data_IF_988202376609
#
_entry.id   IF_988202376609
#
_cell.length_a   1.000
_cell.length_b   1.000
_cell.length_c   1.000
_cell.angle_alpha   90.00
_cell.angle_beta   90.00
_cell.angle_gamma   90.00
#
_symmetry.space_group_name_H-M   'P 1'
#
loop_
_entity.id
_entity.type
_entity.pdbx_description
1 polymer ?
#
# COMPACT_ATOMS: atom_id res chain seq x y z
N UNK A 1 -15.19 52.72 42.84
CA UNK A 1 -15.06 52.88 44.49
C UNK A 1 -15.00 51.74 44.96
N UNK A 2 -13.95 51.61 45.76
CA UNK A 2 -13.85 50.94 47.38
C UNK A 2 -14.66 50.12 47.68
N UNK A 3 -14.71 49.01 48.66
CA UNK A 3 -13.69 48.38 49.27
C UNK A 3 -14.01 47.09 49.38
N UNK A 4 -13.51 45.68 48.84
CA UNK A 4 -12.23 45.01 50.02
C UNK A 4 -12.88 44.33 51.87
N UNK A 5 -12.26 43.51 51.53
CA UNK A 5 -12.39 43.02 53.06
C UNK A 5 -13.60 42.34 53.60
N UNK A 6 -13.37 40.42 53.19
CA UNK A 6 -13.52 39.93 54.33
C UNK A 6 -12.54 38.66 53.96
N UNK A 7 -11.44 38.18 54.49
CA UNK A 7 -10.91 36.76 54.95
C UNK A 7 -10.61 36.53 56.11
N UNK A 8 -10.05 35.53 56.15
CA UNK A 8 -10.03 35.10 57.29
C UNK A 8 -10.11 33.99 58.27
N UNK A 9 -11.64 33.66 58.46
CA UNK A 9 -12.03 32.41 59.25
C UNK A 9 -12.91 30.63 58.30
N UNK A 10 -11.86 30.04 58.07
CA UNK A 10 -12.44 28.78 57.64
C UNK A 10 -11.18 28.09 57.79
N UNK A 11 -10.09 28.16 58.35
CA UNK A 11 -9.21 27.08 58.28
C UNK A 11 -8.91 26.91 59.67
N UNK A 12 -9.89 26.06 60.37
CA UNK A 12 -9.91 24.78 61.33
C UNK A 12 -10.69 23.96 61.87
N UNK A 13 -9.82 22.60 61.90
CA UNK A 13 -10.50 21.09 62.01
C UNK A 13 -11.48 20.51 60.96
N UNK A 14 -10.77 19.20 60.78
CA UNK A 14 -10.91 17.84 60.40
C UNK A 14 -9.92 17.54 60.24
N UNK A 15 -9.98 16.41 61.08
CA UNK A 15 -9.02 15.42 62.11
C UNK A 15 -8.74 13.73 61.46
N UNK A 16 -7.47 13.99 61.72
CA UNK A 16 -6.56 12.76 61.45
C UNK A 16 -7.80 11.53 61.41
N UNK A 17 -7.32 10.54 59.66
CA UNK A 17 -7.94 9.32 59.53
C UNK A 17 -6.48 8.32 59.10
N UNK A 18 -6.07 8.35 60.76
CA UNK A 18 -4.76 7.00 60.72
C UNK A 18 -5.46 5.80 60.98
N UNK A 19 -5.14 4.98 60.00
CA UNK A 19 -5.67 3.61 58.96
C UNK A 19 -4.92 2.72 60.42
N UNK A 20 -5.59 2.58 61.43
CA UNK A 20 -4.66 1.22 62.57
C UNK A 20 -4.80 -0.24 61.33
N UNK A 21 -3.20 -0.23 61.30
CA UNK A 21 -2.86 -1.53 60.32
C UNK A 21 -2.75 -2.53 61.69
N UNK A 22 -3.93 -3.21 61.80
CA UNK A 22 -4.25 -4.34 62.88
C UNK A 22 -3.33 -5.51 62.73
N UNK A 23 -2.20 -5.67 62.89
CA UNK A 23 -1.73 -6.73 62.88
C UNK A 23 -2.12 -8.03 63.51
N UNK A 24 -2.33 -9.00 62.46
CA UNK A 24 -2.51 -10.22 62.72
C UNK A 24 -1.57 -11.45 62.04
N UNK A 25 -0.65 -11.77 63.17
CA UNK A 25 0.01 -12.98 63.19
C UNK A 25 -0.48 -14.28 63.41
N UNK A 26 -0.52 -14.71 62.19
CA UNK A 26 -1.02 -16.61 61.50
C UNK A 26 0.15 -17.07 60.58
N UNK A 27 0.86 -17.89 61.08
CA UNK A 27 1.42 -19.08 60.26
C UNK A 27 1.98 -18.90 58.87
N UNK A 28 3.36 -19.11 59.27
CA UNK A 28 4.38 -19.10 58.03
C UNK A 28 3.37 -20.18 56.94
N UNK A 29 3.53 -19.74 55.23
CA UNK A 29 3.48 -21.32 54.43
C UNK A 29 4.75 -21.58 54.30
N UNK A 30 4.78 -22.79 53.75
CA UNK A 30 5.91 -23.41 53.02
C UNK A 30 6.90 -22.62 52.57
N UNK A 31 7.88 -23.07 51.82
CA UNK A 31 8.79 -22.03 50.90
C UNK A 31 8.50 -22.72 49.44
N UNK A 32 7.29 -21.69 49.32
CA UNK A 32 7.28 -21.23 47.65
C UNK A 32 8.10 -21.35 47.00
N UNK A 33 7.72 -22.86 45.86
CA UNK A 33 8.82 -22.47 44.81
C UNK A 33 9.27 -21.76 44.28
N UNK A 34 10.39 -21.05 43.45
CA UNK A 34 10.49 -19.69 42.95
C UNK A 34 9.52 -19.64 41.56
N UNK A 35 8.88 -19.10 41.12
CA UNK A 35 8.29 -18.89 40.00
C UNK A 35 9.00 -19.36 38.92
N UNK A 36 8.52 -20.53 38.49
CA UNK A 36 9.08 -20.79 36.73
C UNK A 36 9.67 -19.68 36.23
N UNK A 37 10.92 -19.55 35.81
CA UNK A 37 11.26 -18.76 34.75
C UNK A 37 9.92 -18.09 33.48
N UNK A 38 9.15 -17.12 33.73
CA UNK A 38 8.16 -16.71 32.40
C UNK A 38 8.49 -17.16 31.20
N UNK A 39 7.87 -17.82 30.24
CA UNK A 39 8.05 -18.32 28.88
C UNK A 39 8.99 -17.00 27.70
N UNK A 40 10.00 -17.15 27.73
CA UNK A 40 10.69 -16.60 27.00
C UNK A 40 9.75 -16.11 25.81
N UNK A 41 9.41 -14.69 25.60
CA UNK A 41 9.18 -14.06 24.51
C UNK A 41 8.87 -14.43 23.12
N UNK A 42 7.48 -15.20 22.84
CA UNK A 42 7.72 -15.87 21.84
C UNK A 42 7.85 -15.60 20.19
N UNK A 43 9.32 -15.11 19.97
CA UNK A 43 9.63 -14.51 18.90
C UNK A 43 9.27 -15.57 17.38
N UNK A 44 9.11 -14.17 16.61
CA UNK A 44 8.35 -14.34 15.17
C UNK A 44 9.20 -14.65 14.23
N UNK A 45 9.62 -16.05 14.06
CA UNK A 45 10.83 -16.37 13.11
C UNK A 45 10.29 -16.09 12.39
N UNK A 46 10.77 -15.17 11.17
CA UNK A 46 10.43 -14.88 9.87
C UNK A 46 10.62 -15.50 8.59
N UNK A 47 11.92 -16.33 8.27
CA UNK A 47 11.73 -17.11 7.89
C UNK A 47 10.81 -18.51 7.72
N UNK A 48 10.22 -18.96 8.92
CA UNK A 48 9.46 -19.86 9.00
C UNK A 48 8.46 -19.24 8.94
N UNK A 49 7.58 -18.06 9.52
CA UNK A 49 6.70 -17.33 8.85
C UNK A 49 5.84 -16.94 7.50
N UNK A 50 7.34 -17.00 6.70
CA UNK A 50 7.11 -16.69 5.20
C UNK A 50 7.17 -18.30 4.46
N UNK A 51 7.76 -19.01 5.13
CA UNK A 51 7.64 -20.41 4.80
C UNK A 51 6.38 -21.16 4.78
N UNK A 52 5.71 -21.03 5.70
CA UNK A 52 4.31 -21.79 6.40
C UNK A 52 3.19 -20.72 4.96
N UNK A 53 3.65 -19.60 5.47
CA UNK A 53 2.34 -19.14 4.55
C UNK A 53 2.23 -19.22 3.28
N UNK A 54 3.24 -19.80 2.57
CA UNK A 54 3.66 -20.64 0.84
C UNK A 54 3.60 -19.84 0.20
N UNK A 55 3.20 -18.78 0.02
CA UNK A 55 3.28 -17.62 -1.21
C UNK A 55 4.15 -16.67 -1.32
N UNK A 56 5.34 -17.07 -0.58
CA UNK A 56 6.75 -15.87 -1.01
C UNK A 56 8.41 -16.08 -0.82
N UNK A 57 8.05 -17.78 -1.93
CA UNK A 57 9.29 -18.22 -1.89
C UNK A 57 9.97 -17.38 -2.51
N UNK A 58 9.97 -16.94 -3.39
CA UNK A 58 11.08 -15.66 -4.51
C UNK A 58 11.28 -14.52 -4.02
N UNK A 59 10.36 -14.46 -2.78
CA UNK A 59 10.82 -12.66 -1.82
C UNK A 59 11.79 -13.51 -0.71
N UNK A 60 11.63 -14.28 -0.08
CA UNK A 60 12.23 -15.48 0.99
C UNK A 60 13.65 -15.35 0.55
N UNK A 61 13.55 -16.03 -0.97
CA UNK A 61 15.10 -16.33 -1.33
C UNK A 61 15.97 -15.10 -1.93
N UNK A 62 15.21 -14.16 -2.36
CA UNK A 62 15.88 -12.58 -2.27
C UNK A 62 16.63 -12.35 -0.43
N UNK A 63 15.65 -12.45 0.03
CA UNK A 63 15.52 -11.54 1.75
C UNK A 63 16.91 -12.63 2.17
N UNK A 64 17.12 -13.81 1.70
CA UNK A 64 18.06 -15.19 2.22
C UNK A 64 19.58 -14.79 1.24
N UNK A 65 19.60 -14.23 0.10
CA UNK A 65 20.63 -14.19 -0.35
C UNK A 65 21.39 -12.73 -0.25
N UNK A 66 20.11 -11.97 -0.09
CA UNK A 66 20.92 -10.71 0.34
C UNK A 66 21.52 -10.41 1.83
N UNK A 67 20.98 -11.17 2.40
CA UNK A 67 21.15 -11.41 4.06
C UNK A 67 20.11 -9.76 4.80
N UNK A 68 19.05 -9.66 4.20
CA UNK A 68 18.12 -8.64 4.45
C UNK A 68 16.94 -9.65 5.79
N UNK A 69 16.82 -11.14 5.22
CA UNK A 69 16.04 -11.81 6.41
C UNK A 69 16.83 -11.60 7.97
N UNK A 70 18.35 -11.85 8.21
CA UNK A 70 18.52 -11.53 9.16
C UNK A 70 18.50 -10.12 9.84
N UNK A 71 18.70 -8.88 8.75
CA UNK A 71 18.34 -7.66 8.87
C UNK A 71 17.00 -7.62 9.95
N UNK A 72 16.06 -8.09 9.30
CA UNK A 72 14.57 -8.07 9.44
C UNK A 72 14.08 -8.61 11.01
N UNK A 73 14.76 -9.85 10.79
CA UNK A 73 14.82 -10.85 12.26
C UNK A 73 15.55 -10.17 13.56
N UNK A 74 16.45 -8.98 13.43
CA UNK A 74 17.06 -8.97 14.29
C UNK A 74 16.37 -7.57 14.57
N UNK A 75 15.79 -6.59 13.58
CA UNK A 75 15.06 -5.83 13.94
C UNK A 75 13.73 -6.07 14.68
N UNK A 76 13.11 -6.76 14.40
CA UNK A 76 12.19 -7.47 15.21
C UNK A 76 12.09 -8.23 16.53
N UNK A 77 13.56 -8.78 16.96
CA UNK A 77 14.25 -8.99 18.18
C UNK A 77 14.55 -7.90 19.11
N UNK A 78 15.08 -6.79 18.48
CA UNK A 78 15.53 -6.05 19.42
C UNK A 78 15.47 -4.76 19.57
N UNK A 79 14.24 -4.36 18.43
CA UNK A 79 13.77 -2.53 18.21
C UNK A 79 12.76 -2.82 19.19
N UNK A 80 12.62 -1.53 19.94
CA UNK A 80 11.07 -1.04 20.68
C UNK A 80 10.32 -0.77 19.63
N UNK A 81 10.53 -0.40 18.59
CA UNK A 81 9.80 0.57 17.37
C UNK A 81 9.10 -0.66 16.74
N UNK A 82 9.89 -2.04 16.79
CA UNK A 82 9.18 -3.04 15.81
C UNK A 82 9.68 -2.44 14.26
N UNK A 83 8.81 -3.51 13.66
CA UNK A 83 8.84 -3.64 11.64
C UNK A 83 7.53 -4.03 11.27
N UNK A 84 7.24 -3.28 10.31
CA UNK A 84 6.78 -3.58 9.04
C UNK A 84 6.86 -4.22 7.66
N UNK A 85 7.09 -5.61 7.48
CA UNK A 85 7.25 -5.89 5.75
C UNK A 85 5.98 -5.90 4.60
N UNK A 86 5.75 -5.58 3.70
CA UNK A 86 5.11 -5.87 2.79
C UNK A 86 5.50 -7.05 2.08
N UNK A 87 5.30 -8.19 2.01
CA UNK A 87 5.72 -9.41 0.85
C UNK A 87 4.85 -9.56 0.03
N UNK A 88 5.59 -9.42 -1.22
CA UNK A 88 4.68 -9.84 -3.02
C UNK A 88 4.97 -11.29 -2.89
N UNK A 89 3.80 -11.85 -3.21
CA UNK A 89 3.65 -12.85 -3.67
C UNK A 89 3.87 -13.13 -4.87
N UNK A 90 4.54 -14.65 -5.18
CA UNK A 90 5.31 -15.34 -5.99
C UNK A 90 4.81 -15.12 -7.54
N UNK A 91 3.36 -14.81 -7.52
CA UNK A 91 2.45 -14.23 -8.77
C UNK A 91 2.41 -12.83 -8.71
N UNK A 92 3.18 -11.93 -8.02
CA UNK A 92 3.57 -10.43 -7.91
C UNK A 92 5.15 -10.32 -8.89
N UNK A 93 5.75 -11.31 -8.68
CA UNK A 93 6.89 -11.56 -9.27
C UNK A 93 7.06 -12.08 -10.86
N UNK A 94 5.84 -12.93 -10.49
CA UNK A 94 5.46 -13.68 -12.25
C UNK A 94 4.80 -12.92 -12.64
N UNK A 95 4.26 -11.71 -12.86
CA UNK A 95 3.55 -10.45 -13.23
C UNK A 95 4.26 -9.23 -13.74
N UNK A 96 5.97 -9.61 -13.07
CA UNK A 96 6.82 -8.26 -13.51
C UNK A 96 7.31 -8.67 -14.38
N UNK A 97 6.98 -8.20 -15.79
CA UNK A 97 7.34 -8.61 -17.04
C UNK A 97 8.55 -7.58 -17.38
N UNK A 98 8.37 -6.21 -16.85
CA UNK A 98 9.41 -5.36 -16.78
C UNK A 98 9.66 -3.95 -15.66
N UNK A 99 10.33 -3.26 -14.92
CA UNK A 99 11.72 -3.46 -15.11
C UNK A 99 12.19 -5.20 -14.73
N UNK A 100 13.04 -5.91 -15.00
CA UNK A 100 14.13 -6.82 -14.78
C UNK A 100 14.70 -6.85 -13.49
N UNK A 101 14.74 -7.84 -12.53
CA UNK A 101 15.40 -7.84 -11.01
C UNK A 101 16.70 -8.34 -11.66
N UNK A 102 16.48 -9.27 -12.63
CA UNK A 102 17.78 -9.73 -12.88
C UNK A 102 19.21 -9.44 -13.56
N UNK A 103 19.08 -7.45 -13.70
CA UNK A 103 19.88 -7.14 -14.26
C UNK A 103 20.53 -5.64 -12.65
N UNK A 104 19.61 -6.19 -11.64
CA UNK A 104 20.09 -5.39 -10.76
C UNK A 104 21.45 -5.86 -10.12
N UNK A 105 21.89 -5.15 -9.30
CA UNK A 105 23.53 -5.41 -8.52
C UNK A 105 23.03 -6.03 -7.24
N UNK A 106 23.72 -6.99 -6.37
CA UNK A 106 23.71 -7.26 -5.58
C UNK A 106 22.57 -6.24 -3.90
N UNK A 107 23.90 -5.09 -4.11
CA UNK A 107 23.56 -3.76 -3.52
C UNK A 107 22.20 -3.21 -4.03
N UNK A 108 21.70 -3.03 -5.20
CA UNK A 108 20.42 -2.79 -5.13
C UNK A 108 19.38 -4.03 -4.89
N UNK A 109 19.40 -5.02 -5.31
CA UNK A 109 18.65 -6.10 -5.04
C UNK A 109 18.62 -5.89 -3.41
N UNK A 110 19.58 -5.60 -2.62
CA UNK A 110 19.15 -5.38 -1.13
C UNK A 110 18.65 -4.24 -0.73
N UNK A 111 18.50 -3.29 -1.51
CA UNK A 111 18.22 -1.97 -1.32
C UNK A 111 16.72 -2.16 -1.45
N UNK A 112 16.37 -3.07 -2.33
CA UNK A 112 14.89 -3.05 -3.10
C UNK A 112 14.32 -4.09 -1.82
N UNK A 113 14.87 -5.11 -1.47
CA UNK A 113 15.15 -6.21 -0.32
C UNK A 113 14.29 -5.25 0.99
N UNK A 114 14.81 -4.10 1.43
CA UNK A 114 14.90 -3.45 2.40
C UNK A 114 13.57 -1.96 2.57
N UNK A 115 13.64 -1.54 0.87
CA UNK A 115 12.26 -1.15 0.33
C UNK A 115 10.99 -1.40 0.95
N UNK A 116 10.73 -3.19 0.71
CA UNK A 116 9.86 -3.86 0.89
C UNK A 116 9.34 -3.75 2.44
N UNK A 117 9.77 -2.93 3.32
CA UNK A 117 9.46 -2.64 4.89
C UNK A 117 9.86 -1.18 5.21
N UNK A 118 8.87 -0.81 6.36
CA UNK A 118 9.26 0.14 6.97
C UNK A 118 9.84 -0.10 8.88
N UNK A 119 10.76 0.80 9.25
CA UNK A 119 11.54 0.49 10.48
C UNK A 119 10.69 0.79 11.67
N UNK A 120 9.37 0.41 11.54
CA UNK A 120 8.76 0.53 12.40
C UNK A 120 7.41 -0.40 12.31
N UNK A 121 6.71 -0.52 13.34
CA UNK A 121 5.15 -1.50 13.44
C UNK A 121 4.05 -0.89 13.02
N UNK A 122 3.61 -0.86 12.28
CA UNK A 122 2.12 -0.34 11.84
C UNK A 122 0.93 -1.24 11.44
N UNK A 123 -0.07 -1.24 13.02
CA UNK A 123 -0.93 -1.77 12.42
C UNK A 123 -1.95 -1.48 11.20
N UNK A 124 -3.39 -2.35 10.67
CA UNK A 124 -4.14 -1.81 9.64
C UNK A 124 -4.49 -0.13 9.61
N UNK A 125 -5.36 0.12 10.87
CA UNK A 125 -5.69 1.32 11.04
C UNK A 125 -4.46 2.77 11.46
N UNK A 126 -3.21 2.46 11.81
CA UNK A 126 -1.55 3.48 11.67
C UNK A 126 -2.39 3.86 9.82
N UNK A 127 -2.15 3.34 8.87
CA UNK A 127 -2.12 3.67 7.65
C UNK A 127 -2.60 4.75 6.89
N UNK A 128 -3.66 4.81 7.94
CA UNK A 128 -4.96 6.48 7.82
C UNK A 128 -4.04 7.16 7.82
N UNK A 129 -3.16 7.30 8.80
CA UNK A 129 -2.63 8.63 9.51
C UNK A 129 -1.22 8.64 8.46
N UNK A 130 -0.65 7.27 8.34
CA UNK A 130 0.48 7.44 7.44
C UNK A 130 -0.04 8.03 5.60
N UNK A 131 -1.53 7.92 5.37
CA UNK A 131 -1.52 8.46 4.32
C UNK A 131 -1.69 10.13 4.30
N UNK A 132 -1.99 10.54 5.43
CA UNK A 132 -2.27 11.95 5.86
C UNK A 132 -0.64 12.41 5.94
N UNK A 133 0.02 11.75 6.37
CA UNK A 133 1.56 11.78 6.38
C UNK A 133 2.54 11.45 5.12
N UNK A 134 1.95 11.05 4.46
CA UNK A 134 3.15 10.81 3.15
C UNK A 134 3.73 12.18 2.37
N UNK A 135 5.07 11.95 2.14
CA UNK A 135 5.70 10.13 1.99
C UNK A 135 6.45 9.86 3.05
N UNK A 136 6.45 8.36 3.28
CA UNK A 136 7.12 7.33 4.59
C UNK A 136 8.25 7.17 3.96
N UNK A 137 9.28 7.24 4.90
CA UNK A 137 10.71 6.46 5.12
C UNK A 137 10.28 4.61 5.06
N UNK A 138 11.14 3.96 4.17
CA UNK A 138 11.44 2.54 4.48
C UNK A 138 12.45 2.84 5.14
N UNK A 139 12.88 1.04 5.03
CA UNK A 139 13.91 0.73 6.14
C UNK A 139 14.96 0.90 5.03
N UNK A 140 15.03 0.93 3.54
CA UNK A 140 16.31 1.34 3.16
C UNK A 140 16.67 2.80 3.15
N UNK A 141 15.76 3.93 3.90
CA UNK A 141 16.09 4.63 4.42
C UNK A 141 16.67 6.22 3.05
N UNK A 142 17.30 7.33 3.26
CA UNK A 142 17.63 8.26 2.32
C UNK A 142 15.86 8.87 1.23
N UNK A 143 16.66 8.37 -0.09
CA UNK A 143 15.69 8.41 -0.57
C UNK A 143 14.50 7.46 -0.99
N UNK A 144 14.70 6.45 -0.13
CA UNK A 144 13.60 5.15 -0.29
C UNK A 144 12.80 5.12 0.75
N UNK A 145 11.48 6.04 -0.33
CA UNK A 145 9.95 6.30 0.63
C UNK A 145 8.92 5.97 -0.36
N UNK A 146 7.90 5.27 0.59
CA UNK A 146 6.87 4.74 0.23
C UNK A 146 5.66 6.26 0.64
N UNK A 147 4.39 6.48 -0.40
CA UNK A 147 2.83 7.10 -0.29
C UNK A 147 2.04 6.22 -0.21
N UNK A 148 1.28 6.51 0.94
CA UNK A 148 0.12 5.47 1.30
C UNK A 148 -1.02 6.50 0.71
N UNK A 149 -2.24 5.58 0.76
CA UNK A 149 -3.29 6.60 0.33
C UNK A 149 -4.71 5.07 1.27
N UNK A 150 -5.69 5.93 2.05
CA UNK A 150 -6.51 5.09 2.66
C UNK A 150 -7.76 5.23 1.32
N UNK A 151 -8.54 4.66 0.79
CA UNK A 151 -9.25 4.69 0.01
C UNK A 151 -10.76 4.12 0.48
N UNK A 152 -11.35 3.88 1.73
CA UNK A 152 -11.94 3.83 2.85
C UNK A 152 -12.43 2.38 3.44
N UNK A 153 -10.99 2.15 4.19
CA UNK A 153 -10.47 0.93 4.44
C UNK A 153 -9.40 0.28 3.43
N UNK A 154 -9.36 0.68 2.34
CA UNK A 154 -8.39 -0.40 1.65
C UNK A 154 -7.09 0.78 1.31
N UNK A 155 -6.03 0.12 1.62
CA UNK A 155 -4.67 0.79 2.31
C UNK A 155 -4.09 0.43 0.60
N UNK A 156 -3.88 1.55 -0.17
CA UNK A 156 -3.43 1.64 -1.05
C UNK A 156 -1.90 2.02 -0.71
N UNK A 157 -0.58 1.64 -1.77
CA UNK A 157 0.49 1.72 -1.45
C UNK A 157 1.07 2.11 -2.75
N UNK A 158 2.26 2.89 -2.72
CA UNK A 158 2.73 3.73 -3.95
C UNK A 158 4.17 3.86 -4.04
N UNK A 159 5.18 3.30 -4.82
CA UNK A 159 6.20 3.43 -5.01
C UNK A 159 6.88 4.78 -6.52
N UNK A 160 6.11 5.27 -6.91
CA UNK A 160 6.33 6.02 -8.09
C UNK A 160 5.76 5.34 -9.29
N UNK A 161 6.98 3.99 -9.42
CA UNK A 161 6.49 2.84 -10.32
C UNK A 161 5.45 1.61 -10.01
N UNK A 162 5.27 1.65 -8.90
CA UNK A 162 3.87 0.59 -8.64
C UNK A 162 2.92 0.89 -7.50
N UNK A 163 1.92 0.91 -7.98
CA UNK A 163 0.93 0.86 -6.96
C UNK A 163 0.14 -0.06 -7.02
N UNK A 164 -0.02 -0.58 -5.65
CA UNK A 164 -0.56 -1.98 -5.24
C UNK A 164 -1.25 -1.44 -4.17
N UNK A 165 -2.37 -3.00 -3.17
CA UNK A 165 -3.18 -2.60 -2.15
C UNK A 165 -2.45 -3.78 -1.12
N UNK A 166 -2.89 -3.24 0.17
CA UNK A 166 -2.67 -4.59 1.06
C UNK A 166 -3.88 -5.89 0.92
N UNK A 167 -3.35 -7.20 0.32
CA UNK A 167 -4.27 -8.18 -0.09
C UNK A 167 -4.54 -8.76 1.41
N UNK A 168 -3.86 -9.19 2.14
CA UNK A 168 -3.87 -9.64 3.77
C UNK A 168 -2.82 -9.39 4.31
N UNK A 169 -3.62 -8.99 5.91
CA UNK A 169 -2.30 -9.53 6.85
C UNK A 169 -1.96 -11.12 7.18
N UNK A 170 -1.07 -11.54 7.06
CA UNK A 170 -0.25 -12.83 7.13
C UNK A 170 0.11 -12.54 9.05
N UNK A 171 0.27 -11.31 9.32
CA UNK A 171 0.81 -11.22 10.95
C UNK A 171 0.78 -9.63 11.18
N UNK A 172 -0.05 -9.44 12.15
CA UNK A 172 -0.41 -7.69 12.83
C UNK A 172 -0.22 -7.94 14.25
N UNK A 173 1.00 -8.12 14.81
CA UNK A 173 1.06 -7.61 16.38
C UNK A 173 2.29 -7.34 16.68
N UNK A 174 2.61 -6.61 17.08
CA UNK A 174 3.53 -5.83 17.82
C UNK A 174 4.46 -6.57 18.59
N UNK A 175 5.97 -6.70 18.11
CA UNK A 175 6.71 -5.67 17.13
C UNK A 175 6.71 -6.29 15.59
N UNK A 176 5.71 -6.59 15.29
CA UNK A 176 5.87 -7.48 13.49
C UNK A 176 4.86 -7.51 13.09
N UNK A 177 4.62 -6.46 12.00
CA UNK A 177 3.30 -7.12 10.88
C UNK A 177 3.87 -7.38 9.32
N UNK A 178 3.03 -8.24 9.18
CA UNK A 178 3.38 -8.70 7.68
C UNK A 178 1.97 -8.82 6.94
N UNK A 179 2.20 -7.58 5.87
CA UNK A 179 1.12 -7.55 4.95
C UNK A 179 1.61 -8.11 3.56
N UNK A 180 0.46 -8.70 3.19
CA UNK A 180 0.76 -9.26 2.04
C UNK A 180 0.85 -8.24 0.81
N UNK A 181 1.33 -8.27 -0.67
CA UNK A 181 0.98 -7.25 -1.31
C UNK A 181 1.01 -7.84 -3.24
N UNK A 182 0.41 -7.77 -3.67
CA UNK A 182 -0.15 -8.49 -4.94
C UNK A 182 0.68 -7.49 -6.56
N UNK A 183 2.01 -7.17 -5.84
CA UNK A 183 3.07 -6.39 -6.91
C UNK A 183 4.33 -6.10 -5.95
N UNK A 184 5.56 -5.81 -6.59
CA UNK A 184 6.93 -5.96 -5.72
C UNK A 184 6.55 -4.37 -6.24
N UNK A 185 7.13 -3.91 -5.18
CA UNK A 185 7.44 -2.15 -4.63
C UNK A 185 8.97 -1.86 -5.38
N UNK A 186 9.17 -0.86 -6.61
CA UNK A 186 10.26 -0.99 -7.11
C UNK A 186 9.99 0.85 -6.65
N UNK A 187 11.28 1.02 -6.31
CA UNK A 187 11.72 2.57 -5.96
C UNK A 187 12.94 3.32 -7.23
N UNK A 188 12.14 4.18 -7.35
CA UNK A 188 12.34 5.32 -8.15
C UNK A 188 13.99 5.40 -8.47
N UNK A 189 14.96 5.25 -7.01
CA UNK A 189 16.23 5.35 -6.80
C UNK A 189 16.99 4.45 -7.52
N UNK A 190 16.05 3.24 -7.71
CA UNK A 190 16.90 2.11 -8.67
C UNK A 190 16.63 2.30 -10.32
N UNK A 191 15.49 2.22 -10.48
CA UNK A 191 14.94 2.43 -12.24
C UNK A 191 14.53 3.85 -12.40
N UNK A 192 15.14 4.87 -11.94
CA UNK A 192 15.08 6.30 -12.37
C UNK A 192 13.20 6.76 -12.28
N UNK A 193 13.14 7.76 -13.50
CA UNK A 193 11.66 8.27 -13.00
C UNK A 193 10.87 7.68 -14.81
N UNK A 194 11.73 7.30 -15.55
CA UNK A 194 11.39 7.09 -16.88
C UNK A 194 10.78 5.38 -17.01
N UNK A 195 9.82 5.46 -16.39
CA UNK A 195 8.63 4.28 -16.51
C UNK A 195 8.31 3.98 -18.30
N UNK A 196 9.09 2.79 -19.06
CA UNK A 196 8.32 2.46 -19.92
C UNK A 196 7.37 2.17 -20.35
N UNK A 197 6.28 2.44 -21.31
CA UNK A 197 4.97 2.45 -21.64
C UNK A 197 5.01 1.12 -21.25
N UNK A 198 3.65 0.47 -20.17
CA UNK A 198 3.57 -0.83 -20.05
C UNK A 198 2.95 -1.69 -21.23
N UNK A 199 3.56 -2.60 -21.61
CA UNK A 199 2.98 -3.43 -22.83
C UNK A 199 1.46 -3.55 -22.85
N UNK A 200 0.77 -2.92 -24.00
CA UNK A 200 -0.90 -2.55 -23.85
C UNK A 200 -1.43 -4.15 -24.18
N UNK A 201 -2.53 -4.56 -23.39
CA UNK A 201 -2.89 -5.47 -23.25
C UNK A 201 -3.17 -6.09 -24.93
N UNK A 202 -2.84 -7.39 -25.18
CA UNK A 202 -2.33 -7.56 -26.36
C UNK A 202 -3.57 -8.21 -26.71
N UNK A 203 -4.11 -7.61 -28.49
CA UNK A 203 -5.28 -7.51 -28.42
C UNK A 203 -5.21 -9.16 -28.79
N UNK A 204 -6.55 -9.58 -27.87
CA UNK A 204 -6.92 -10.89 -27.52
C UNK A 204 -7.26 -12.02 -29.31
N UNK A 205 -7.07 -12.45 -29.30
CA UNK A 205 -7.34 -13.08 -31.21
C UNK A 205 -8.71 -13.86 -30.31
N UNK A 206 -9.35 -12.75 -31.77
CA UNK A 206 -10.51 -12.90 -32.08
C UNK A 206 -11.31 -14.61 -32.44
N UNK A 207 -11.98 -15.11 -32.00
CA UNK A 207 -12.03 -16.72 -32.17
C UNK A 207 -12.45 -17.05 -34.04
N UNK A 208 -11.86 -18.01 -34.72
CA UNK A 208 -12.13 -17.60 -35.75
C UNK A 208 -13.22 -18.44 -35.88
N UNK A 209 -13.83 -17.83 -36.73
CA UNK A 209 -15.22 -18.33 -37.27
C UNK A 209 -14.76 -19.73 -38.31
N UNK A 210 -15.22 -20.56 -37.20
CA UNK A 210 -15.45 -22.41 -38.22
C UNK A 210 -16.22 -22.72 -39.59
N UNK A 211 -15.48 -23.26 -40.03
CA UNK A 211 -16.03 -22.98 -41.85
C UNK A 211 -17.49 -24.33 -41.84
N UNK A 212 -18.65 -24.11 -41.93
CA UNK A 212 -19.19 -24.50 -42.92
C UNK A 212 -20.23 -24.23 -44.17
N UNK A 213 -21.18 -24.36 -45.10
CA UNK A 213 -20.71 -25.10 -46.31
C UNK A 213 -21.46 -25.61 -47.69
N UNK A 214 -20.92 -25.24 -48.46
CA UNK A 214 -21.92 -25.32 -49.90
C UNK A 214 -22.93 -25.03 -50.06
N UNK A 215 -23.06 -24.26 -51.19
CA UNK A 215 -24.04 -24.44 -52.39
C UNK A 215 -25.71 -24.38 -52.49
N UNK A 216 -26.01 -23.62 -53.97
CA UNK A 216 -25.97 -23.11 -55.12
C UNK A 216 -26.04 -22.10 -55.97
N UNK A 217 -25.72 -21.63 -56.84
CA UNK A 217 -26.09 -20.89 -58.23
C UNK A 217 -27.65 -20.46 -58.23
N UNK A 218 -27.22 -19.31 -58.18
CA UNK A 218 -28.65 -18.20 -58.87
C UNK A 218 -28.03 -16.68 -60.12
N UNK A 219 -27.30 -17.22 -60.87
CA UNK A 219 -27.08 -16.64 -62.08
C UNK A 219 -27.78 -15.43 -62.61
N UNK A 220 -27.47 -13.87 -62.58
CA UNK A 220 -27.92 -12.88 -63.74
C UNK A 220 -27.21 -12.22 -63.90
N UNK A 221 -26.97 -12.07 -65.31
CA UNK A 221 -25.92 -11.30 -65.67
C UNK A 221 -26.71 -9.75 -66.55
N UNK A 222 -26.59 -8.75 -66.67
CA UNK A 222 -26.05 -7.87 -67.86
C UNK A 222 -25.10 -7.13 -67.64
N UNK A 223 -24.35 -6.71 -68.74
CA UNK A 223 -23.23 -5.84 -68.90
C UNK A 223 -23.86 -4.59 -69.62
N UNK A 224 -23.18 -3.17 -68.62
CA UNK A 224 -22.40 -2.41 -69.53
C UNK A 224 -21.40 -1.75 -69.17
N UNK A 225 -20.33 -1.30 -69.39
CA UNK A 225 -19.11 -0.35 -69.86
C UNK A 225 -19.07 0.35 -71.03
N UNK A 226 -18.79 1.77 -70.60
CA UNK A 226 -17.86 1.80 -71.83
C UNK A 226 -17.01 3.17 -70.30
N UNK A 227 -15.27 3.45 -70.95
CA UNK A 227 -14.52 4.50 -70.35
C UNK A 227 -14.49 6.17 -70.52
N UNK A 228 -13.59 6.48 -70.12
CA UNK A 228 -12.76 7.90 -70.72
C UNK A 228 -13.79 9.33 -70.86
N UNK A 229 -13.07 9.91 -69.50
CA UNK A 229 -13.12 11.28 -69.62
C UNK A 229 -13.65 12.21 -70.45
N UNK A 230 -14.11 13.44 -69.67
CA UNK A 230 -14.03 15.20 -69.71
C UNK A 230 -14.23 16.02 -68.92
N UNK A 231 -13.52 17.16 -68.60
CA UNK A 231 -13.82 17.83 -67.68
C UNK A 231 -15.45 18.79 -67.29
N UNK A 232 -15.63 19.16 -66.91
CA UNK A 232 -15.94 20.56 -66.21
C UNK A 232 -16.14 21.08 -65.31
N UNK A 233 -15.55 22.35 -64.73
CA UNK A 233 -15.53 23.09 -63.93
C UNK A 233 -16.83 23.52 -63.12
N UNK A 234 -16.90 23.47 -61.76
CA UNK A 234 -17.97 24.48 -60.89
C UNK A 234 -17.46 24.28 -59.70
N UNK A 235 -17.02 25.47 -58.75
CA UNK A 235 -16.42 25.49 -57.52
C UNK A 235 -17.73 25.51 -56.18
N UNK A 236 -17.16 24.69 -55.32
CA UNK A 236 -17.65 25.13 -53.87
C UNK A 236 -16.83 24.59 -52.85
N UNK A 237 -16.65 25.09 -52.27
CA UNK A 237 -16.06 24.33 -50.75
C UNK A 237 -17.06 25.25 -49.61
N UNK A 238 -16.86 24.36 -48.02
CA UNK A 238 -16.10 23.93 -47.24
C UNK A 238 -15.68 22.50 -46.47
N UNK A 239 -15.06 22.67 -45.77
CA UNK A 239 -14.54 21.25 -44.70
C UNK A 239 -15.31 21.27 -43.24
N UNK A 240 -15.85 20.30 -43.13
CA UNK A 240 -16.55 19.99 -41.59
C UNK A 240 -16.98 18.63 -41.24
N UNK A 241 -17.14 17.58 -39.87
CA UNK A 241 -16.48 18.50 -38.90
C UNK A 241 -15.76 17.48 -37.98
N UNK A 242 -14.99 17.87 -37.37
CA UNK A 242 -13.76 17.21 -36.35
C UNK A 242 -14.54 17.11 -35.03
N UNK A 243 -15.11 15.95 -34.41
CA UNK A 243 -15.88 15.65 -33.03
C UNK A 243 -14.63 15.75 -32.07
N UNK A 244 -14.39 16.63 -31.49
CA UNK A 244 -13.20 16.67 -30.18
C UNK A 244 -14.28 16.46 -28.97
N UNK A 245 -14.43 15.47 -27.98
CA UNK A 245 -14.67 15.55 -26.95
C UNK A 245 -13.93 15.79 -25.55
N UNK A 246 -13.50 17.21 -25.34
CA UNK A 246 -12.58 18.03 -24.30
C UNK A 246 -14.25 18.19 -23.19
N UNK A 247 -13.99 17.13 -22.39
CA UNK A 247 -14.83 17.53 -20.74
C UNK A 247 -13.83 18.71 -19.75
N UNK A 248 -14.10 19.88 -19.85
CA UNK A 248 -13.15 20.48 -18.63
C UNK A 248 -14.11 21.45 -18.00
N UNK A 249 -14.36 20.93 -16.54
CA UNK A 249 -15.46 21.44 -15.40
C UNK A 249 -14.82 22.40 -14.86
N UNK A 250 -14.95 23.86 -15.01
CA UNK A 250 -15.22 25.00 -14.27
C UNK A 250 -16.07 24.90 -12.86
N UNK A 251 -16.22 25.29 -11.97
CA UNK A 251 -16.26 25.49 -11.04
C UNK A 251 -16.55 26.81 -10.00
N UNK A 252 -17.19 28.18 -10.59
CA UNK A 252 -16.99 29.56 -9.93
C UNK A 252 -18.33 30.27 -10.08
N UNK A 253 -18.74 30.97 -9.59
CA UNK A 253 -19.23 31.24 -8.13
C UNK A 253 -20.24 31.83 -7.76
N UNK A 254 -21.37 32.63 -6.86
CA UNK A 254 -21.46 33.07 -5.54
C UNK A 254 -22.07 32.94 -4.45
N UNK A 255 -21.55 33.71 -3.79
CA UNK A 255 -22.76 33.75 -2.24
C UNK A 255 -24.39 33.96 -2.36
N UNK A 256 -25.00 33.92 -1.13
CA UNK A 256 -25.71 34.73 -0.60
C UNK A 256 -26.12 34.88 0.78
N UNK A 257 -26.09 36.08 1.91
CA UNK A 257 -25.96 35.81 2.73
C UNK A 257 -27.62 35.55 3.91
N UNK A 258 -27.45 35.20 4.39
CA UNK A 258 -28.91 35.76 5.39
C UNK A 258 -29.14 35.74 7.12
N UNK A 259 -29.19 36.34 7.59
CA UNK A 259 -28.84 36.71 9.06
C UNK A 259 -29.62 35.98 9.98
N UNK A 260 -30.01 35.21 10.78
CA UNK A 260 -30.68 35.39 12.21
C UNK A 260 -29.92 35.31 13.84
N UNK A 261 -30.36 35.23 14.95
CA UNK A 261 -29.63 34.98 16.25
C UNK A 261 -30.25 33.95 16.65
N UNK A 262 -29.35 33.22 17.33
CA UNK A 262 -30.29 32.34 18.63
C UNK A 262 -29.52 32.26 19.89
#
# INVERSE_FOLDING_TARGET
MKSTTVFLITTAVLLLSSSEAKAQTTKSPPPSLAPAPAPTPDHVNLTHLLTVAGHFQTFLGYLESTKVIDTFQNRANNSKDGITIFAPTDDAFSSLKQPSLSNLTQDQLKSLCLFHSLPRYYSLADFKNLSESSPVSTFAGGQYTLNFTDLSGDVHISSGWTNTRISSSVLSTDPVALYQVNRVLLPEAIFGTNIPPMPAPAPSPEAEASPAADTPSGVNVNATSPSSSSEQNKNSSPQVISLGFQSQLFFAVLSVVIIMSG
#
